data_IF_618243326101
#
_entry.id   IF_618243326101
#
_cell.length_a   1.000
_cell.length_b   1.000
_cell.length_c   1.000
_cell.angle_alpha   90.00
_cell.angle_beta   90.00
_cell.angle_gamma   90.00
#
_symmetry.space_group_name_H-M   'P 1'
#
loop_
_entity.id
_entity.type
_entity.pdbx_description
1 polymer ?
#
# COMPACT_ATOMS: atom_id res chain seq x y z
N UNK A 1 2.38 13.10 -17.22
CA UNK A 1 1.87 11.29 -17.08
C UNK A 1 2.56 11.05 -15.62
N UNK A 2 1.85 10.29 -14.63
CA UNK A 2 1.93 10.21 -13.15
C UNK A 2 2.40 8.70 -13.21
N UNK A 3 2.89 8.27 -12.27
CA UNK A 3 3.05 6.34 -12.39
C UNK A 3 3.71 6.35 -11.26
N UNK A 4 2.60 5.78 -10.40
CA UNK A 4 2.47 5.45 -9.43
C UNK A 4 2.85 3.80 -9.40
N UNK A 5 3.74 3.09 -8.49
CA UNK A 5 3.87 1.65 -8.37
C UNK A 5 2.87 1.10 -6.58
N UNK A 6 2.04 0.44 -6.68
CA UNK A 6 1.31 0.37 -5.23
C UNK A 6 1.60 -1.20 -4.71
N UNK A 7 2.21 -1.28 -3.52
CA UNK A 7 2.44 -2.61 -3.16
C UNK A 7 1.55 -2.63 -1.69
N UNK A 8 1.93 -3.75 -1.38
CA UNK A 8 0.84 -4.01 0.33
C UNK A 8 1.69 -5.06 1.11
N UNK A 9 1.31 -5.33 2.36
CA UNK A 9 1.52 -6.57 2.35
C UNK A 9 2.77 -7.36 2.74
N UNK A 10 4.02 -6.62 3.18
CA UNK A 10 5.13 -6.98 2.70
C UNK A 10 5.58 -7.90 3.81
N UNK A 11 5.00 -8.34 4.68
CA UNK A 11 4.83 -8.87 6.25
C UNK A 11 6.95 -9.24 6.34
N UNK A 12 7.52 -8.17 6.47
CA UNK A 12 8.86 -8.23 6.49
C UNK A 12 8.99 -8.69 8.00
N UNK A 13 10.01 -9.94 7.85
CA UNK A 13 10.88 -10.50 9.35
C UNK A 13 9.58 -11.87 9.32
N UNK A 14 8.86 -12.02 8.67
CA UNK A 14 7.60 -13.35 8.82
C UNK A 14 8.63 -14.98 8.88
N UNK A 15 8.78 -15.30 9.88
CA UNK A 15 9.31 -16.71 9.90
C UNK A 15 8.41 -17.96 9.31
N UNK A 16 7.89 -17.53 8.52
CA UNK A 16 6.49 -19.28 7.90
C UNK A 16 7.20 -20.12 8.56
N UNK A 17 6.79 -20.92 8.94
CA UNK A 17 6.96 -22.60 9.64
C UNK A 17 8.41 -22.69 10.64
N UNK A 18 8.61 -21.27 11.25
CA UNK A 18 10.07 -21.06 11.79
C UNK A 18 10.93 -21.14 10.92
N UNK A 19 11.04 -20.85 9.64
CA UNK A 19 12.28 -21.10 9.29
C UNK A 19 12.77 -19.51 8.99
N UNK A 20 14.13 -19.50 8.96
CA UNK A 20 14.88 -18.52 8.23
C UNK A 20 14.86 -18.05 6.92
N UNK A 21 14.70 -19.00 6.14
CA UNK A 21 14.37 -18.98 4.56
C UNK A 21 13.51 -18.38 4.39
N UNK A 22 12.11 -18.87 4.53
CA UNK A 22 11.38 -17.70 4.73
C UNK A 22 11.15 -16.09 5.25
N UNK A 23 11.59 -15.79 6.07
CA UNK A 23 11.93 -14.50 6.35
C UNK A 23 12.27 -13.69 4.93
N UNK A 24 13.65 -14.51 4.69
CA UNK A 24 14.39 -14.08 3.54
C UNK A 24 13.33 -14.02 2.37
N UNK A 25 12.46 -14.81 1.96
CA UNK A 25 11.91 -14.64 1.02
C UNK A 25 11.41 -13.56 0.54
N UNK A 26 10.59 -13.52 2.05
CA UNK A 26 9.68 -12.00 2.02
C UNK A 26 10.42 -10.84 1.94
N UNK A 27 11.64 -10.66 2.63
CA UNK A 27 13.38 -9.39 2.52
C UNK A 27 12.99 -9.28 0.85
N UNK A 28 13.91 -10.60 -0.36
CA UNK A 28 14.10 -10.72 -1.57
C UNK A 28 12.91 -10.01 -1.67
N UNK A 29 11.41 -10.16 -1.86
CA UNK A 29 10.57 -10.07 -2.43
C UNK A 29 10.21 -8.38 -2.33
N UNK A 30 10.28 -7.84 -1.30
CA UNK A 30 10.07 -6.41 -0.81
C UNK A 30 11.09 -6.09 -1.82
N UNK A 31 12.44 -6.31 -1.76
CA UNK A 31 13.78 -5.72 -2.72
C UNK A 31 13.66 -5.80 -4.35
N UNK A 32 13.21 -6.85 -4.23
CA UNK A 32 12.79 -6.95 -6.00
C UNK A 32 11.21 -5.82 -6.35
N UNK A 33 10.42 -4.94 -5.57
CA UNK A 33 9.47 -4.49 -5.63
C UNK A 33 10.51 -2.82 -6.09
N UNK A 34 11.31 -2.70 -4.86
CA UNK A 34 12.08 -1.94 -4.86
C UNK A 34 13.14 -1.38 -6.06
N UNK A 35 13.54 -2.96 -6.50
CA UNK A 35 14.09 -2.50 -7.75
C UNK A 35 13.44 -2.07 -9.07
N UNK A 36 12.28 -2.99 -9.08
CA UNK A 36 11.66 -2.77 -10.01
C UNK A 36 10.85 -1.27 -10.37
N UNK A 37 10.58 -0.44 -9.29
CA UNK A 37 10.33 0.91 -8.78
C UNK A 37 11.49 1.73 -9.43
N UNK A 38 12.50 1.08 -8.90
CA UNK A 38 13.47 2.49 -9.53
C UNK A 38 14.06 2.16 -10.66
N UNK A 39 14.14 0.54 -11.42
CA UNK A 39 14.28 0.40 -13.02
C UNK A 39 13.06 1.21 -13.98
N UNK A 40 11.85 0.99 -13.46
CA UNK A 40 10.86 1.92 -14.23
C UNK A 40 10.76 3.44 -14.06
N UNK A 41 11.28 3.69 -13.24
CA UNK A 41 11.55 5.58 -12.83
C UNK A 41 9.87 5.56 -12.15
N UNK A 42 9.79 5.53 -11.67
CA UNK A 42 8.22 5.81 -11.04
C UNK A 42 8.31 7.26 -10.35
N UNK A 43 6.93 7.77 -10.51
CA UNK A 43 6.88 9.00 -9.77
C UNK A 43 6.61 8.96 -8.00
N UNK A 44 6.26 7.56 -7.95
CA UNK A 44 6.14 7.26 -6.08
C UNK A 44 5.79 5.66 -6.07
N UNK A 45 6.29 5.36 -4.59
CA UNK A 45 5.93 4.13 -4.57
C UNK A 45 4.93 4.02 -3.36
N UNK A 46 4.06 3.50 -3.57
CA UNK A 46 2.86 3.32 -2.45
C UNK A 46 2.59 2.13 -1.40
N UNK A 47 3.10 2.31 -0.37
CA UNK A 47 2.62 0.63 0.58
C UNK A 47 1.35 0.61 0.95
N UNK A 48 0.27 -0.01 1.05
CA UNK A 48 -0.96 0.09 1.67
C UNK A 48 -0.76 -0.38 2.68
N UNK A 49 0.38 -0.49 4.24
CA UNK A 49 -0.25 -0.81 5.11
C UNK A 49 0.28 -2.54 5.36
N UNK A 50 0.80 -3.01 6.17
CA UNK A 50 1.75 -3.99 6.67
C UNK A 50 2.69 -4.41 6.11
N UNK A 51 3.80 -3.31 6.42
CA UNK A 51 4.92 -3.51 6.06
C UNK A 51 5.61 -4.61 7.16
N UNK A 52 4.87 -4.91 8.29
CA UNK A 52 5.84 -5.75 8.61
C UNK A 52 5.07 -6.70 9.62
N UNK A 53 5.46 -7.87 9.47
CA UNK A 53 4.33 -9.15 10.04
C UNK A 53 4.25 -8.91 11.62
N UNK A 54 5.50 -8.49 12.55
CA UNK A 54 5.38 -8.20 13.96
C UNK A 54 4.95 -6.76 14.31
N UNK A 55 4.30 -6.41 15.42
CA UNK A 55 3.91 -5.34 15.45
C UNK A 55 5.54 -4.60 16.32
N UNK A 56 6.25 -5.21 16.79
CA UNK A 56 7.35 -5.32 17.08
C UNK A 56 8.35 -6.64 16.45
N UNK A 57 8.96 -5.81 15.27
CA UNK A 57 9.54 -6.24 14.16
C UNK A 57 11.52 -6.53 15.18
N UNK A 58 11.90 -7.37 14.74
CA UNK A 58 13.26 -7.46 14.89
C UNK A 58 14.07 -6.46 14.57
N UNK A 59 15.06 -6.43 14.77
CA UNK A 59 16.14 -5.09 14.27
C UNK A 59 16.71 -5.62 12.70
N UNK A 60 16.75 -6.67 12.14
CA UNK A 60 17.13 -7.09 10.91
C UNK A 60 15.94 -6.96 9.79
N UNK A 61 14.89 -6.89 9.90
CA UNK A 61 14.10 -6.43 8.95
C UNK A 61 13.92 -4.93 8.91
N UNK A 62 13.58 -4.53 10.11
CA UNK A 62 13.85 -3.04 10.77
C UNK A 62 14.53 -2.28 9.63
N UNK A 63 16.06 -2.71 9.67
CA UNK A 63 17.22 -2.51 9.17
C UNK A 63 17.13 -2.30 7.53
N UNK A 64 16.71 -3.68 6.96
CA UNK A 64 16.71 -4.28 5.64
C UNK A 64 15.30 -3.22 4.74
N UNK A 65 14.65 -2.89 5.69
CA UNK A 65 13.12 -1.75 5.13
C UNK A 65 13.86 -0.29 5.07
N UNK A 66 14.88 0.32 6.15
CA UNK A 66 15.49 1.48 6.00
C UNK A 66 16.25 1.66 5.13
N UNK A 67 16.87 0.43 4.72
CA UNK A 67 18.05 0.49 3.28
C UNK A 67 17.29 0.27 1.85
N UNK A 68 16.47 0.08 1.61
CA UNK A 68 15.42 -0.30 0.75
C UNK A 68 14.56 0.91 0.76
N UNK A 69 13.99 1.75 1.88
CA UNK A 69 13.90 3.24 1.67
C UNK A 69 14.67 4.28 1.34
N UNK A 70 16.05 3.98 1.64
CA UNK A 70 17.15 4.38 1.15
C UNK A 70 17.46 5.05 -0.24
N UNK A 71 17.35 3.50 -0.67
CA UNK A 71 17.36 3.18 -1.93
C UNK A 71 16.32 4.42 -3.39
N UNK A 72 15.28 4.27 -2.65
CA UNK A 72 14.35 4.64 -3.67
C UNK A 72 14.30 6.65 -3.24
N UNK A 73 14.88 6.73 -2.15
CA UNK A 73 15.31 8.31 -1.71
C UNK A 73 16.52 8.98 -2.85
N UNK A 74 17.65 8.04 -2.96
CA UNK A 74 18.61 8.26 -3.42
C UNK A 74 18.25 8.02 -4.89
N UNK A 75 16.83 7.52 -5.43
CA UNK A 75 16.42 7.48 -6.68
C UNK A 75 15.65 9.30 -6.90
N UNK A 76 15.27 9.71 -5.97
CA UNK A 76 14.57 10.76 -5.93
C UNK A 76 12.95 9.90 -5.96
N UNK A 77 12.66 8.76 -5.91
CA UNK A 77 11.25 8.53 -5.80
C UNK A 77 10.67 8.51 -3.91
N UNK A 78 9.57 9.15 -3.90
CA UNK A 78 8.79 9.10 -2.86
C UNK A 78 8.68 7.49 -2.55
N UNK A 79 8.63 7.25 -0.80
CA UNK A 79 7.49 6.63 -0.78
C UNK A 79 6.55 7.01 0.64
N UNK A 80 5.70 6.43 -0.05
CA UNK A 80 3.70 6.81 0.57
C UNK A 80 3.18 5.68 1.34
N UNK A 81 2.73 5.98 2.51
CA UNK A 81 2.31 4.57 3.21
C UNK A 81 1.31 5.11 4.20
N UNK A 82 0.48 4.29 4.71
CA UNK A 82 -0.44 4.20 5.74
C UNK A 82 -0.14 2.94 6.47
N UNK A 83 -0.73 2.80 7.95
CA UNK A 83 -0.58 2.09 8.76
C UNK A 83 -1.34 0.84 8.68
N UNK A 84 -0.87 -0.12 8.84
CA UNK A 84 -1.86 -1.78 9.11
C UNK A 84 -1.88 -2.07 9.77
N UNK A 85 -2.88 -2.91 9.88
CA UNK A 85 -3.07 -3.67 11.43
C UNK A 85 -1.67 -3.98 12.55
N UNK A 86 -1.06 -4.63 11.51
CA UNK A 86 0.54 -4.96 12.27
C UNK A 86 1.36 -3.99 12.37
N UNK A 87 1.60 -2.61 12.14
CA UNK A 87 2.24 -1.52 11.48
C UNK A 87 2.17 -0.51 13.12
N UNK A 88 0.97 -0.80 13.96
CA UNK A 88 0.48 0.18 14.94
C UNK A 88 1.01 -0.70 16.45
N UNK A 89 1.89 -0.19 17.47
CA UNK A 89 2.58 -0.23 18.87
C UNK A 89 1.39 0.65 19.48
N UNK A 90 1.28 0.25 20.77
CA UNK A 90 0.58 0.82 21.95
C UNK A 90 0.65 2.53 22.03
N UNK A 91 1.37 2.64 21.25
CA UNK A 91 3.21 4.19 21.78
C UNK A 91 2.60 5.12 20.47
N UNK A 92 3.22 3.91 19.18
CA UNK A 92 3.87 4.67 18.43
C UNK A 92 3.41 4.13 16.97
N UNK A 93 3.23 4.22 15.98
CA UNK A 93 2.91 3.61 14.55
C UNK A 93 4.96 3.22 14.13
N UNK A 94 5.48 2.62 12.97
CA UNK A 94 6.21 2.37 12.67
C UNK A 94 6.61 3.38 11.49
N UNK A 95 5.61 3.56 10.56
CA UNK A 95 5.71 4.86 9.56
C UNK A 95 6.23 6.16 10.53
N UNK A 96 5.98 6.13 11.90
CA UNK A 96 6.68 8.02 12.17
C UNK A 96 8.25 7.74 12.20
N UNK A 97 8.92 6.12 12.53
CA UNK A 97 10.20 5.67 12.50
C UNK A 97 10.63 6.17 11.17
N UNK A 98 10.12 5.93 10.26
CA UNK A 98 10.66 5.89 8.79
C UNK A 98 10.22 7.28 8.10
N UNK A 99 9.52 8.17 8.48
CA UNK A 99 9.44 9.63 8.37
C UNK A 99 10.53 10.04 8.95
N UNK A 100 11.17 9.98 9.88
CA UNK A 100 12.25 10.77 10.38
C UNK A 100 13.80 10.17 10.34
N UNK A 101 13.46 8.50 9.48
CA UNK A 101 15.08 7.93 9.40
C UNK A 101 15.02 7.78 7.66
N UNK A 102 13.96 7.83 7.18
CA UNK A 102 14.16 7.13 5.26
C UNK A 102 13.17 8.40 5.22
N UNK A 103 12.58 9.57 5.28
CA UNK A 103 11.75 10.49 4.18
C UNK A 103 10.52 10.14 3.92
N UNK A 104 10.04 9.02 4.66
CA UNK A 104 8.94 8.07 4.10
C UNK A 104 7.74 8.97 4.61
N UNK A 105 6.48 9.07 3.37
CA UNK A 105 5.24 9.96 3.58
C UNK A 105 4.28 9.25 4.23
N UNK A 106 4.10 9.77 6.11
CA UNK A 106 2.56 9.01 6.00
C UNK A 106 1.37 9.95 5.25
N UNK A 107 0.47 9.09 4.90
CA UNK A 107 -0.59 9.52 4.36
C UNK A 107 -1.91 9.64 5.45
N UNK A 108 -2.23 10.60 5.00
CA UNK A 108 -3.49 11.14 5.86
C UNK A 108 -4.39 12.08 5.18
N UNK A 109 -5.57 12.59 6.17
CA UNK A 109 -6.73 13.18 5.58
C UNK A 109 -6.31 14.38 4.26
N UNK A 110 -4.93 14.75 4.78
CA UNK A 110 -4.40 16.07 4.10
C UNK A 110 -3.44 15.40 2.24
N UNK A 111 -3.53 15.74 1.24
CA UNK A 111 -3.11 15.44 0.21
C UNK A 111 -1.92 15.44 0.50
N UNK A 112 -1.10 14.28 -0.13
CA UNK A 112 0.37 14.55 -0.48
C UNK A 112 0.54 14.31 -2.25
N UNK A 113 0.73 15.80 -2.59
CA UNK A 113 0.43 15.70 -4.39
C UNK A 113 1.88 15.48 -4.92
N UNK A 114 1.66 14.51 -5.89
CA UNK A 114 2.51 14.10 -7.03
C UNK A 114 1.89 14.47 -8.47
N UNK A 115 2.51 15.36 -8.83
CA UNK A 115 2.35 16.22 -9.72
C UNK A 115 1.08 16.85 -9.80
N UNK A 116 -0.02 15.95 -11.10
CA UNK A 116 -1.05 16.68 -11.06
C UNK A 116 -2.33 14.58 -10.46
N UNK A 117 -1.49 14.45 -9.35
CA UNK A 117 -2.21 13.27 -8.72
C UNK A 117 -1.84 13.49 -6.89
N UNK A 118 -3.03 13.38 -6.48
CA UNK A 118 -2.95 14.31 -4.82
C UNK A 118 -3.60 12.66 -4.25
N UNK A 119 -2.54 12.49 -3.57
CA UNK A 119 -2.66 10.88 -2.55
C UNK A 119 -2.95 10.93 -1.16
N UNK A 120 -4.22 10.54 -1.02
CA UNK A 120 -4.59 10.86 0.61
C UNK A 120 -4.03 9.20 1.38
N UNK A 121 -4.68 9.16 2.03
CA UNK A 121 -4.73 7.88 3.53
C UNK A 121 -5.65 7.74 4.68
N UNK A 122 -5.70 6.70 4.64
CA UNK A 122 -6.47 5.87 5.80
C UNK A 122 -6.12 4.68 6.38
N UNK A 123 -5.41 5.15 7.04
CA UNK A 123 -4.79 4.02 8.10
C UNK A 123 -5.70 2.99 8.44
N UNK A 124 -5.58 2.26 8.79
CA UNK A 124 -6.50 0.70 9.61
C UNK A 124 -7.26 0.84 10.80
N UNK A 125 -8.04 0.79 10.79
CA UNK A 125 -9.45 0.93 11.97
C UNK A 125 -9.88 0.12 12.40
N UNK A 126 -9.68 -0.41 13.82
CA UNK A 126 -10.48 -1.82 14.41
C UNK A 126 -12.31 -1.38 13.98
N UNK A 127 -13.12 -2.42 13.63
CA UNK A 127 -13.98 -2.58 13.71
C UNK A 127 -15.12 -1.34 14.30
N UNK A 128 -14.57 -1.37 15.73
CA UNK A 128 -15.50 -0.90 16.75
C UNK A 128 -15.34 0.86 16.66
N UNK A 129 -14.65 0.99 16.32
CA UNK A 129 -14.12 2.71 15.96
C UNK A 129 -14.43 3.04 14.57
N UNK A 130 -15.08 2.34 13.71
CA UNK A 130 -14.89 2.88 11.99
C UNK A 130 -16.22 4.08 12.14
N UNK A 131 -17.39 3.58 12.89
CA UNK A 131 -18.77 4.33 12.95
C UNK A 131 -18.01 5.81 13.79
N UNK A 132 -16.40 6.34 14.40
CA UNK A 132 -16.17 7.74 14.63
C UNK A 132 -15.41 7.78 13.29
N UNK A 133 -15.33 7.63 11.93
CA UNK A 133 -14.43 8.28 10.81
C UNK A 133 -15.46 8.80 10.19
N UNK A 134 -15.53 10.32 10.06
CA UNK A 134 -15.79 10.96 9.00
C UNK A 134 -15.77 11.02 7.64
N UNK A 135 -14.46 10.69 6.75
CA UNK A 135 -14.09 10.97 6.17
C UNK A 135 -14.35 12.42 5.38
N UNK A 136 -13.33 13.08 5.80
CA UNK A 136 -13.44 14.92 5.51
C UNK A 136 -11.74 14.74 5.50
N UNK A 137 -11.97 14.47 4.11
CA UNK A 137 -10.35 14.92 3.34
C UNK A 137 -10.50 16.22 2.66
N UNK A 138 -9.20 16.86 2.65
CA UNK A 138 -8.60 18.27 2.78
C UNK A 138 -9.02 18.26 0.72
N UNK A 139 -9.82 19.35 0.13
CA UNK A 139 -9.70 19.74 -0.99
C UNK A 139 -8.12 20.36 -1.41
N UNK A 140 -8.12 19.82 -2.65
CA UNK A 140 -6.71 19.54 -3.90
C UNK A 140 -7.39 20.30 -4.84
N UNK A 141 -6.09 20.93 -5.77
CA UNK A 141 -6.67 21.32 -7.23
C UNK A 141 -5.93 20.49 -8.17
N UNK A 142 -5.11 18.85 -7.45
CA UNK A 142 -4.69 18.31 -8.26
C UNK A 142 -5.72 17.27 -9.69
N UNK A 143 -5.58 17.49 -10.44
CA UNK A 143 -6.43 16.55 -11.63
C UNK A 143 -7.19 15.35 -11.03
N UNK A 144 -5.93 14.17 -10.74
CA UNK A 144 -6.51 13.14 -10.28
C UNK A 144 -6.55 13.30 -8.80
N UNK A 145 -7.34 12.35 -8.03
CA UNK A 145 -7.47 11.86 -6.64
C UNK A 145 -7.49 9.79 -6.53
N UNK A 146 -6.28 9.70 -5.05
CA UNK A 146 -6.09 8.50 -5.20
C UNK A 146 -6.10 8.51 -3.58
N UNK A 147 -7.28 7.49 -2.82
CA UNK A 147 -7.53 7.18 -1.60
C UNK A 147 -6.35 5.81 -1.10
N UNK A 148 -5.23 5.67 -0.63
CA UNK A 148 -4.72 4.47 -0.01
C UNK A 148 -5.57 4.37 1.50
N UNK A 149 -5.62 2.99 1.50
CA UNK A 149 -6.41 2.82 2.86
C UNK A 149 -6.07 1.07 2.70
N UNK A 150 -5.92 0.67 4.55
CA UNK A 150 -5.80 -0.65 4.62
C UNK A 150 -6.86 -1.65 5.67
N UNK A 151 -7.01 -2.38 5.22
CA UNK A 151 -8.41 -3.07 5.31
C UNK A 151 -9.15 -4.06 4.51
N UNK A 152 -10.13 -4.94 4.64
CA UNK A 152 -10.49 -5.70 4.19
C UNK A 152 -12.15 -4.64 3.82
N UNK A 153 -12.02 -4.60 2.35
CA UNK A 153 -13.52 -3.52 2.23
C UNK A 153 -14.50 -4.57 1.12
N UNK A 154 -15.68 -4.54 1.12
CA UNK A 154 -16.32 -4.79 0.40
C UNK A 154 -16.70 -4.16 -0.61
N UNK A 155 -16.94 -4.36 -2.09
CA UNK A 155 -17.10 -5.69 -2.42
C UNK A 155 -16.24 -6.71 -2.91
N UNK A 156 -15.15 -5.93 -2.60
CA UNK A 156 -13.58 -6.94 -3.41
C UNK A 156 -13.77 -7.92 -2.27
N UNK A 157 -13.50 -7.88 -1.05
CA UNK A 157 -13.04 -8.89 0.35
C UNK A 157 -14.60 -9.99 0.74
N UNK A 158 -14.98 -10.91 0.19
CA UNK A 158 -16.04 -11.60 0.48
C UNK A 158 -16.04 -11.76 1.99
N UNK A 159 -17.63 -11.01 2.54
CA UNK A 159 -17.45 -10.92 3.81
C UNK A 159 -17.15 -10.52 4.97
N UNK A 160 -15.88 -9.15 3.99
CA UNK A 160 -15.95 -7.70 4.51
C UNK A 160 -17.03 -6.65 5.06
N UNK A 161 -16.68 -6.53 6.26
CA UNK A 161 -17.98 -5.47 6.78
C UNK A 161 -17.30 -3.87 6.70
N UNK A 162 -16.33 -3.75 5.73
CA UNK A 162 -16.22 -2.22 5.82
C UNK A 162 -16.46 -1.94 4.46
N UNK A 163 -17.39 -0.86 4.29
CA UNK A 163 -17.95 -0.86 2.80
C UNK A 163 -17.20 0.35 2.10
N UNK A 164 -16.36 -0.01 1.08
CA UNK A 164 -15.96 1.16 0.36
C UNK A 164 -16.47 1.80 -0.65
N UNK A 165 -18.03 1.22 -1.41
CA UNK A 165 -19.12 2.13 -1.58
C UNK A 165 -19.73 3.04 -0.70
N UNK A 166 -19.18 2.73 0.85
CA UNK A 166 -19.88 4.09 2.17
C UNK A 166 -18.85 5.12 2.03
N UNK A 167 -17.32 4.41 2.16
CA UNK A 167 -16.44 5.37 2.26
C UNK A 167 -16.27 6.30 1.64
N UNK A 168 -16.43 5.87 -0.04
CA UNK A 168 -16.22 6.63 -1.26
C UNK A 168 -17.43 7.31 -1.56
N UNK A 169 -18.49 7.51 -1.06
CA UNK A 169 -19.67 8.04 -0.94
C UNK A 169 -20.07 9.34 0.11
N UNK A 170 -19.00 8.84 1.53
CA UNK A 170 -18.88 9.86 2.43
C UNK A 170 -18.31 10.53 2.42
N UNK A 171 -17.28 10.63 1.97
CA UNK A 171 -16.08 10.89 1.48
C UNK A 171 -16.44 13.11 1.10
N UNK A 172 -15.62 13.79 1.63
CA UNK A 172 -15.97 14.80 1.33
C UNK A 172 -15.60 15.53 -0.20
N UNK A 173 -14.15 14.48 -0.92
CA UNK A 173 -14.08 14.51 -2.56
C UNK A 173 -14.13 13.20 -2.72
N UNK A 174 -14.32 13.39 -4.06
CA UNK A 174 -14.19 11.90 -5.13
C UNK A 174 -12.82 11.63 -5.23
N UNK A 175 -12.79 10.88 -5.10
CA UNK A 175 -11.61 9.29 -5.57
C UNK A 175 -11.64 8.80 -6.78
N UNK A 176 -10.45 9.06 -8.04
CA UNK A 176 -10.36 8.14 -9.47
C UNK A 176 -9.98 6.87 -8.99
N UNK A 177 -9.26 6.48 -7.93
CA UNK A 177 -8.45 5.13 -7.85
C UNK A 177 -7.98 5.24 -6.27
N UNK A 178 -8.33 3.81 -5.80
CA UNK A 178 -8.53 3.21 -4.40
C UNK A 178 -7.47 2.55 -4.46
N UNK A 179 -6.15 2.55 -3.90
CA UNK A 179 -5.15 1.73 -2.99
C UNK A 179 -4.90 1.10 -2.11
N UNK A 180 -5.86 -0.19 -1.77
CA UNK A 180 -6.16 -1.13 -0.50
C UNK A 180 -5.15 -2.45 -0.44
N UNK A 181 -4.94 -2.43 0.91
CA UNK A 181 -3.96 -3.52 1.74
C UNK A 181 -4.97 -4.06 2.48
N UNK A 182 -4.45 -5.07 3.25
CA UNK A 182 -5.43 -6.18 4.11
C UNK A 182 -5.51 -7.47 3.80
N UNK A 183 -5.97 -7.53 2.41
CA UNK A 183 -6.15 -9.01 1.52
C UNK A 183 -4.97 -8.81 0.80
N UNK A 184 -4.49 -10.86 1.12
CA UNK A 184 -3.42 -11.24 0.37
C UNK A 184 -3.89 -11.62 -1.11
N UNK A 185 -4.86 -11.66 -1.40
CA UNK A 185 -5.52 -11.68 -3.24
C UNK A 185 -5.38 -10.75 -3.71
N UNK A 186 -4.30 -11.00 -4.56
CA UNK A 186 -5.18 -9.63 -5.56
C UNK A 186 -6.47 -9.51 -6.21
N UNK A 187 -6.63 -8.01 -6.38
CA UNK A 187 -8.23 -8.12 -6.85
C UNK A 187 -8.17 -6.86 -7.11
N UNK A 188 -9.26 -6.40 -8.15
CA UNK A 188 -10.06 -5.13 -8.91
C UNK A 188 -11.25 -5.20 -8.77
N UNK A 189 -11.69 -4.00 -9.04
CA UNK A 189 -13.33 -4.01 -8.93
C UNK A 189 -13.24 -1.78 -9.20
N UNK A 190 -13.88 -1.70 -10.39
CA UNK A 190 -14.73 -0.47 -11.30
C UNK A 190 -15.92 -0.46 -9.97
N UNK A 191 -15.67 0.63 -8.66
CA UNK A 191 -16.50 0.92 -7.29
C UNK A 191 -17.64 2.89 -7.77
N UNK A 192 -18.16 2.40 -9.27
CA UNK A 192 -18.66 3.48 -9.52
C UNK A 192 -18.28 4.89 -9.91
N UNK A 193 -17.32 4.22 -11.24
CA UNK A 193 -16.32 5.23 -11.22
C UNK A 193 -14.87 5.15 -10.20
N UNK A 194 -14.58 4.89 -9.24
CA UNK A 194 -13.45 4.81 -8.83
C UNK A 194 -12.68 3.29 -8.39
N UNK A 195 -11.58 3.38 -9.26
CA UNK A 195 -10.82 2.12 -9.68
C UNK A 195 -10.23 1.67 -8.87
N UNK A 196 -10.66 0.20 -7.70
CA UNK A 196 -10.49 -0.21 -7.20
C UNK A 196 -9.27 -1.21 -6.97
N UNK A 197 -8.39 -1.13 -5.79
CA UNK A 197 -7.34 -2.55 -6.14
C UNK A 197 -6.87 -3.07 -5.17
N UNK A 198 -6.45 -4.21 -4.77
CA UNK A 198 -5.66 -4.74 -3.77
C UNK A 198 -4.45 -5.27 -4.84
N UNK A 199 -3.26 -5.41 -4.29
CA UNK A 199 -2.09 -5.88 -4.95
C UNK A 199 -1.44 -7.40 -4.40
N UNK A 200 -2.34 -7.62 -2.98
CA UNK A 200 -2.08 -8.65 -2.50
C UNK A 200 -1.09 -8.52 -1.80
N UNK A 201 -0.17 -9.83 -1.61
CA UNK A 201 1.02 -10.02 -0.37
C UNK A 201 2.37 -9.87 -1.42
N UNK A 202 3.02 -9.44 -0.93
CA UNK A 202 4.54 -9.66 -2.06
C UNK A 202 5.24 -11.08 -1.83
N UNK A 203 4.63 -11.69 -0.98
CA UNK A 203 5.29 -13.08 -1.33
C UNK A 203 3.97 -13.72 -0.22
N UNK A 204 4.34 -15.46 -0.50
CA UNK A 204 2.99 -16.37 0.26
C UNK A 204 2.82 -16.69 1.31
N UNK A 205 2.04 -15.93 2.10
CA UNK A 205 1.89 -16.15 3.39
C UNK A 205 1.29 -16.86 3.84
N UNK A 206 0.43 -17.87 3.36
CA UNK A 206 -0.15 -19.13 3.43
C UNK A 206 -0.22 -20.21 2.45
N UNK A 207 -0.23 -21.53 2.92
CA UNK A 207 -0.17 -22.58 1.77
C UNK A 207 -1.19 -22.48 0.68
N UNK A 208 -2.21 -22.28 0.67
CA UNK A 208 -3.40 -21.85 -0.04
C UNK A 208 -3.41 -21.34 -1.15
N UNK A 209 -2.95 -19.83 -1.49
CA UNK A 209 -2.57 -18.90 -1.89
C UNK A 209 -1.32 -19.58 -2.95
N UNK A 210 -1.61 -19.43 -4.22
CA UNK A 210 -1.64 -19.99 -5.54
C UNK A 210 -1.26 -18.79 -6.59
N UNK A 211 -1.89 -18.29 -6.69
CA UNK A 211 -1.85 -16.72 -7.42
C UNK A 211 -0.31 -16.53 -7.59
N UNK A 212 0.28 -15.67 -8.17
CA UNK A 212 1.34 -15.17 -8.21
C UNK A 212 1.11 -13.83 -7.34
N UNK A 213 2.23 -13.35 -6.96
CA UNK A 213 2.43 -11.72 -6.18
C UNK A 213 3.38 -10.91 -7.21
N UNK A 214 2.98 -9.73 -6.38
CA UNK A 214 3.41 -8.57 -7.28
C UNK A 214 2.87 -7.49 -6.63
N UNK A 215 3.29 -6.29 -8.21
CA UNK A 215 2.40 -5.25 -7.23
C UNK A 215 1.65 -4.61 -7.99
N UNK A 216 0.97 -3.49 -7.82
CA UNK A 216 0.07 -2.63 -9.38
C UNK A 216 1.08 -1.56 -9.98
N UNK A 217 1.01 -1.67 -11.31
CA UNK A 217 1.42 -0.16 -11.81
C UNK A 217 -0.25 0.62 -12.04
N UNK A 218 0.10 1.74 -11.45
CA UNK A 218 -1.03 2.99 -11.81
C UNK A 218 -0.70 3.57 -12.77
N UNK A 219 -1.17 4.26 -13.94
CA UNK A 219 -1.22 5.05 -14.82
C UNK A 219 -2.08 6.62 -15.19
N UNK A 220 -1.77 7.48 -14.72
CA UNK A 220 -2.48 8.98 -15.00
C UNK A 220 -1.56 9.65 -15.94
N UNK A 221 -3.14 9.60 -17.10
CA UNK A 221 -2.18 10.97 -17.90
C UNK A 221 -3.78 10.95 -19.13
N UNK A 222 -3.35 11.84 -20.06
CA UNK A 222 -4.48 12.75 -21.12
C UNK A 222 -5.70 11.66 -21.18
N UNK A 223 -5.11 10.93 -21.62
CA UNK A 223 -6.00 9.29 -21.64
C UNK A 223 -6.79 7.95 -20.86
N UNK A 224 -6.67 9.05 -19.38
CA UNK A 224 -7.01 7.47 -18.24
C UNK A 224 -7.39 6.48 -18.80
N UNK A 225 -7.12 5.96 -18.78
CA UNK A 225 -7.78 4.37 -18.64
C UNK A 225 -6.80 3.73 -17.39
N UNK A 226 -7.15 3.19 -16.11
CA UNK A 226 -6.58 2.37 -15.35
C UNK A 226 -6.11 1.14 -16.39
N UNK A 227 -4.95 0.81 -16.48
CA UNK A 227 -4.52 0.11 -17.58
C UNK A 227 -3.07 -0.72 -16.93
N UNK A 228 -3.68 -2.00 -16.08
CA UNK A 228 -3.19 -3.17 -15.43
C UNK A 228 -1.84 -3.61 -16.28
N UNK A 229 -0.69 -2.93 -16.13
CA UNK A 229 0.42 -3.71 -16.40
C UNK A 229 0.90 -4.11 -15.21
N UNK A 230 0.71 -5.59 -15.43
CA UNK A 230 0.96 -6.79 -14.21
C UNK A 230 2.59 -7.03 -14.48
N UNK A 231 3.05 -7.23 -13.70
CA UNK A 231 5.12 -7.36 -14.34
C UNK A 231 4.44 -9.14 -13.88
N UNK A 232 4.63 -10.43 -14.04
CA UNK A 232 4.29 -11.57 -13.61
C UNK A 232 5.84 -12.05 -13.22
N UNK A 233 5.63 -12.25 -11.77
CA UNK A 233 7.01 -12.90 -11.31
C UNK A 233 6.97 -14.66 -11.38
N UNK A 234 8.15 -15.03 -12.40
CA UNK A 234 8.79 -16.24 -12.41
C UNK A 234 8.97 -17.19 -11.42
N UNK A 235 8.40 -17.73 -10.52
CA UNK A 235 9.04 -18.49 -9.61
C UNK A 235 10.91 -19.49 -9.88
N UNK A 236 11.45 -18.84 -9.07
CA UNK A 236 12.86 -19.44 -9.43
C UNK A 236 13.35 -20.03 -8.54
#
# INVERSE_FOLDING_TARGET
MTVLLHTSDTHLGYHQYHRQERADDFAAAFEQVIDDAIDLDVDGVVHSGDMFHDSNPRIGPLLHAIRQLRRLQAADIPFLTVAGNHDSTRDEQWVSVFSEVADAIHLNYEPTVLDDVAVYGQDYVSPSRRDQLEYDFEQHDAEHAVLVAHGAFEPLVPHAEWSLPSVLSSSSIGFDVALLGDDHTPAYEDIGGTFATYPGSTERTATDQRAERGYTIVQFGADARAGDEREDRDDV
#
